data_IF_272094392117
#
_entry.id   IF_272094392117
#
_cell.length_a   1.000
_cell.length_b   1.000
_cell.length_c   1.000
_cell.angle_alpha   90.00
_cell.angle_beta   90.00
_cell.angle_gamma   90.00
#
_symmetry.space_group_name_H-M   'P 1'
#
loop_
_entity.id
_entity.type
_entity.pdbx_description
1 polymer ?
#
# COMPACT_ATOMS: atom_id res chain seq x y z
N UNK A 1 -4.63 -3.43 16.39
CA UNK A 1 -4.71 -2.98 14.92
C UNK A 1 -3.85 -3.36 14.03
N UNK A 2 -3.89 -4.64 13.06
CA UNK A 2 -3.33 -5.04 12.10
C UNK A 2 -2.65 -3.84 11.15
N UNK A 3 -1.26 -3.69 11.48
CA UNK A 3 -0.67 -2.38 10.80
C UNK A 3 -0.43 -3.64 8.90
N UNK A 4 -0.52 -3.02 7.61
CA UNK A 4 -0.13 -3.76 6.06
C UNK A 4 1.27 -4.08 6.83
N UNK A 5 1.91 -5.55 6.73
CA UNK A 5 3.42 -5.98 6.62
C UNK A 5 3.59 -6.18 5.50
N UNK A 6 2.73 -6.12 4.34
CA UNK A 6 2.73 -6.34 2.52
C UNK A 6 2.64 -5.38 1.59
N UNK A 7 3.16 -4.85 0.76
CA UNK A 7 3.08 -4.15 0.04
C UNK A 7 1.88 -4.77 -1.11
N UNK A 8 0.77 -3.46 -1.02
CA UNK A 8 -0.50 -4.01 -1.80
C UNK A 8 -0.52 -4.00 -3.12
N UNK A 9 0.35 -3.33 -4.13
CA UNK A 9 0.98 -3.93 -5.34
C UNK A 9 1.53 -5.04 -5.53
N UNK A 10 2.83 -5.20 -5.18
CA UNK A 10 3.62 -6.10 -5.24
C UNK A 10 3.75 -7.02 -4.32
N UNK A 11 3.27 -7.24 -3.43
CA UNK A 11 2.93 -8.64 -2.12
C UNK A 11 4.38 -8.45 -1.47
N UNK A 12 5.71 -7.81 -1.64
CA UNK A 12 6.83 -7.50 -0.93
C UNK A 12 6.26 -7.35 0.56
N UNK A 13 7.42 -7.76 1.77
CA UNK A 13 7.02 -7.12 3.27
C UNK A 13 7.52 -6.02 2.99
N UNK A 14 7.36 -4.82 3.72
CA UNK A 14 7.46 -3.80 4.02
C UNK A 14 8.22 -3.60 5.41
N UNK A 15 9.29 -4.68 5.26
CA UNK A 15 10.23 -3.91 6.32
C UNK A 15 11.45 -3.16 5.82
N UNK A 16 11.76 -3.21 4.42
CA UNK A 16 12.59 -1.95 3.97
C UNK A 16 11.86 -0.85 4.53
N UNK A 17 13.19 0.26 4.69
CA UNK A 17 13.14 1.50 5.10
C UNK A 17 12.85 2.25 4.05
N UNK A 18 11.59 2.72 4.05
CA UNK A 18 11.48 3.58 2.88
C UNK A 18 9.66 3.27 2.36
N UNK A 19 9.45 2.09 3.07
CA UNK A 19 7.78 2.02 3.28
C UNK A 19 7.01 2.82 3.90
N UNK A 20 5.67 2.97 3.15
CA UNK A 20 5.06 4.17 3.67
C UNK A 20 3.57 3.44 4.21
N UNK A 21 2.62 3.54 4.78
CA UNK A 21 1.36 3.12 5.13
C UNK A 21 0.51 4.88 5.72
N UNK A 22 -0.30 4.19 4.69
CA UNK A 22 -1.93 5.31 4.83
C UNK A 22 -3.21 4.52 4.52
N UNK A 23 -3.63 5.83 5.12
CA UNK A 23 -5.42 4.82 4.97
C UNK A 23 -6.02 5.29 3.52
N UNK A 24 -6.72 4.46 3.30
CA UNK A 24 -7.73 4.26 2.25
C UNK A 24 -8.46 5.69 1.86
N UNK A 25 -8.32 6.48 0.88
CA UNK A 25 -9.24 7.34 0.78
C UNK A 25 -11.15 7.16 1.02
N UNK A 26 -11.47 5.90 0.24
CA UNK A 26 -13.17 5.33 0.20
C UNK A 26 -12.76 4.37 1.40
N UNK A 27 -12.28 4.03 2.47
CA UNK A 27 -12.48 3.15 3.07
C UNK A 27 -12.07 2.93 4.80
N UNK A 28 -11.11 3.66 4.28
CA UNK A 28 -9.88 4.47 5.82
C UNK A 28 -9.27 2.75 6.08
N UNK A 29 -9.21 1.95 5.41
CA UNK A 29 -8.32 0.69 5.87
C UNK A 29 -6.86 1.24 5.41
N UNK A 30 -5.81 0.73 6.61
CA UNK A 30 -4.59 1.17 6.44
C UNK A 30 -3.86 0.01 4.79
N UNK A 31 -3.56 1.21 4.25
CA UNK A 31 -2.60 0.31 2.74
C UNK A 31 -1.17 0.38 2.93
N UNK A 32 -0.33 -0.43 2.92
CA UNK A 32 0.82 -0.13 2.52
C UNK A 32 1.67 -0.46 1.60
N UNK A 33 2.82 0.23 1.33
CA UNK A 33 3.09 0.68 -0.26
C UNK A 33 4.97 0.50 0.08
N UNK A 34 5.60 -0.17 -0.72
CA UNK A 34 6.91 -0.29 -0.38
C UNK A 34 7.43 0.99 -1.60
N UNK A 35 8.68 1.31 -1.12
CA UNK A 35 9.34 2.71 -1.81
C UNK A 35 9.07 2.01 -3.33
N UNK A 36 9.87 1.11 -3.79
CA UNK A 36 9.91 1.08 -5.27
C UNK A 36 8.23 0.80 -6.06
N UNK A 37 7.47 0.37 -5.68
CA UNK A 37 6.06 0.79 -6.27
C UNK A 37 5.48 1.98 -5.87
N UNK A 38 6.13 2.96 -5.01
CA UNK A 38 6.14 4.28 -5.00
C UNK A 38 6.45 5.35 -5.91
N UNK A 39 7.64 4.73 -6.42
CA UNK A 39 8.58 5.21 -7.09
C UNK A 39 8.13 4.74 -8.39
N UNK A 40 7.37 3.76 -8.68
CA UNK A 40 7.16 3.47 -9.77
C UNK A 40 5.60 4.09 -10.23
N UNK A 41 5.12 4.63 -9.08
CA UNK A 41 3.70 5.19 -9.51
C UNK A 41 2.90 3.32 -9.69
N UNK A 42 2.92 2.33 -9.31
CA UNK A 42 2.64 1.19 -9.41
C UNK A 42 1.16 1.11 -9.21
N UNK A 43 0.49 0.46 -9.69
CA UNK A 43 -1.32 0.86 -9.73
C UNK A 43 -1.49 -0.26 -8.52
N UNK A 44 -2.56 0.07 -7.62
CA UNK A 44 -2.96 -0.62 -6.57
C UNK A 44 -4.23 -0.67 -6.41
N UNK A 45 -4.92 -1.96 -6.28
CA UNK A 45 -6.55 -2.03 -5.84
C UNK A 45 -6.67 -2.09 -4.29
N UNK A 46 -7.05 -1.29 -3.55
CA UNK A 46 -7.94 -1.78 -2.57
C UNK A 46 -8.83 -2.35 -2.49
N UNK A 47 -8.91 -3.41 -1.49
CA UNK A 47 -10.53 -4.03 -0.93
C UNK A 47 -11.81 -3.56 -1.17
N UNK A 48 -11.89 -2.35 -1.29
CA UNK A 48 -13.21 -1.71 -1.13
C UNK A 48 -13.59 -1.00 -2.78
N UNK A 49 -12.02 -1.53 -3.72
CA UNK A 49 -12.45 -1.63 -5.29
C UNK A 49 -11.56 -0.47 -5.70
N UNK A 50 -11.19 0.52 -4.54
CA UNK A 50 -10.67 1.87 -5.33
C UNK A 50 -9.08 1.61 -5.61
N UNK A 51 -8.98 2.13 -7.22
CA UNK A 51 -7.92 2.39 -7.85
C UNK A 51 -6.99 2.91 -7.47
N UNK A 52 -5.51 2.80 -7.31
CA UNK A 52 -4.71 4.30 -6.62
C UNK A 52 -3.43 4.11 -7.73
N UNK A 53 -2.79 5.21 -7.98
CA UNK A 53 -1.27 4.51 -8.43
C UNK A 53 0.07 4.42 -7.21
#
# INVERSE_FOLDING_TARGET
>A
MKKPEKCISCGKRLVESGSTTFPCPQCGKLIGRCRSCREASAVFVCECGYEGP
#
